data_IF_948804914632
#
_entry.id   IF_948804914632
#
_cell.length_a   1.000
_cell.length_b   1.000
_cell.length_c   1.000
_cell.angle_alpha   90.00
_cell.angle_beta   90.00
_cell.angle_gamma   90.00
#
_symmetry.space_group_name_H-M   'P 1'
#
loop_
_entity.id
_entity.type
_entity.pdbx_description
1 polymer ?
#
# COMPACT_ATOMS: atom_id res chain seq x y z
N UNK A 1 22.45 2.42 -8.77
CA UNK A 1 20.48 2.14 -8.59
C UNK A 1 20.93 0.99 -7.14
N UNK A 2 20.62 1.56 -5.80
CA UNK A 2 20.67 0.54 -5.06
C UNK A 2 20.03 -0.80 -5.28
N UNK A 3 20.63 -1.55 -5.35
CA UNK A 3 20.28 -3.15 -5.61
C UNK A 3 19.42 -3.80 -4.35
N UNK A 4 18.22 -4.40 -4.37
CA UNK A 4 17.66 -5.55 -3.31
C UNK A 4 18.68 -6.06 -2.73
N UNK A 5 19.08 -5.95 -1.98
CA UNK A 5 20.16 -7.07 -0.73
C UNK A 5 19.79 -8.52 -1.18
N UNK A 6 20.47 -8.89 -1.25
CA UNK A 6 21.15 -10.28 -1.41
C UNK A 6 19.77 -11.46 -0.32
N UNK A 7 19.50 -12.76 -0.47
CA UNK A 7 19.09 -13.82 0.30
C UNK A 7 19.28 -13.58 1.26
N UNK A 8 19.20 -13.91 2.21
CA UNK A 8 19.68 -14.15 4.30
C UNK A 8 20.07 -15.10 4.29
N UNK A 9 21.38 -15.18 4.36
CA UNK A 9 22.46 -16.32 4.16
C UNK A 9 22.84 -16.76 5.57
N UNK A 10 21.64 -16.41 7.00
CA UNK A 10 21.97 -16.52 8.06
C UNK A 10 22.75 -15.92 8.99
N UNK A 11 23.75 -15.18 8.71
CA UNK A 11 24.22 -13.99 9.31
C UNK A 11 23.76 -13.14 9.45
N UNK A 12 23.60 -12.77 10.62
CA UNK A 12 23.22 -11.13 11.01
C UNK A 12 24.31 -10.47 11.15
N UNK A 13 24.34 -9.46 9.96
CA UNK A 13 25.46 -7.91 10.28
C UNK A 13 24.89 -7.32 11.98
N UNK A 14 25.84 -7.23 12.42
CA UNK A 14 25.55 -6.85 13.71
C UNK A 14 25.85 -5.57 13.96
N UNK A 15 26.56 -5.05 13.34
CA UNK A 15 26.41 -3.41 12.97
C UNK A 15 25.54 -3.07 12.45
N UNK A 16 24.69 -3.59 11.31
CA UNK A 16 23.74 -3.60 10.66
C UNK A 16 22.38 -3.64 11.93
N UNK A 17 22.44 -4.37 12.56
CA UNK A 17 21.25 -4.90 13.82
C UNK A 17 21.64 -3.87 15.04
N UNK A 18 22.79 -3.41 15.17
CA UNK A 18 23.16 -2.54 16.47
C UNK A 18 22.74 -1.19 16.08
N UNK A 19 22.77 -0.40 14.54
CA UNK A 19 21.88 0.85 14.37
C UNK A 19 20.23 0.43 14.10
N UNK A 20 19.93 -0.57 13.62
CA UNK A 20 18.46 -1.10 13.46
C UNK A 20 17.65 -0.59 15.02
N UNK A 21 18.49 -0.85 15.90
CA UNK A 21 18.08 -1.20 17.23
C UNK A 21 17.84 0.14 17.52
N UNK A 22 19.06 1.11 17.15
CA UNK A 22 18.90 2.59 17.66
C UNK A 22 17.58 3.38 17.42
N UNK A 23 17.80 2.65 15.88
CA UNK A 23 17.08 3.79 15.29
C UNK A 23 15.75 4.01 15.48
N UNK A 24 15.24 5.55 15.92
CA UNK A 24 13.93 5.97 16.32
C UNK A 24 13.13 6.48 15.30
N UNK A 25 13.64 6.58 13.86
CA UNK A 25 12.61 6.94 12.99
C UNK A 25 11.61 6.38 12.75
N UNK A 26 10.57 6.78 12.20
CA UNK A 26 9.36 6.35 12.48
C UNK A 26 9.27 5.03 11.00
N UNK A 27 8.79 4.02 11.61
CA UNK A 27 8.89 2.74 10.43
C UNK A 27 7.95 2.90 10.00
N UNK A 28 7.63 1.92 8.07
CA UNK A 28 6.66 2.09 7.48
C UNK A 28 5.23 2.12 7.74
N UNK A 29 4.68 1.34 8.67
CA UNK A 29 3.63 1.29 9.45
C UNK A 29 2.70 2.83 10.09
N UNK A 30 4.48 3.49 10.93
CA UNK A 30 4.39 4.79 11.15
C UNK A 30 4.54 5.89 10.29
N UNK A 31 4.95 5.78 9.21
CA UNK A 31 4.70 6.37 7.56
C UNK A 31 3.21 6.31 7.23
N UNK A 32 2.62 4.85 7.07
CA UNK A 32 1.55 4.75 6.49
C UNK A 32 0.37 5.60 7.62
N UNK A 33 0.52 5.59 8.56
CA UNK A 33 -0.38 6.32 9.51
C UNK A 33 -0.47 8.08 9.22
N UNK A 34 0.81 8.30 8.96
CA UNK A 34 0.84 9.81 8.11
C UNK A 34 -0.09 10.65 7.06
N UNK A 35 -0.88 9.43 6.70
CA UNK A 35 -1.84 9.49 5.52
C UNK A 35 -2.81 9.33 5.55
N UNK A 36 -3.61 9.20 6.85
CA UNK A 36 -5.08 8.75 7.39
C UNK A 36 -5.79 10.27 7.72
N UNK A 37 -7.07 9.88 7.54
CA UNK A 37 -7.96 11.27 7.99
C UNK A 37 -7.44 11.82 9.27
N UNK A 38 -7.60 13.18 8.96
CA UNK A 38 -6.82 14.21 10.14
C UNK A 38 -5.66 13.93 10.37
N UNK A 39 -4.37 12.94 9.73
CA UNK A 39 -3.29 13.30 9.76
C UNK A 39 -2.39 14.79 9.74
N UNK A 40 -1.73 14.99 10.58
CA UNK A 40 -1.17 16.23 11.12
C UNK A 40 -0.38 16.66 9.49
N UNK A 41 -0.60 18.21 9.11
CA UNK A 41 0.75 18.12 7.62
C UNK A 41 2.07 18.33 8.13
N UNK A 42 2.89 17.56 7.30
CA UNK A 42 4.22 17.73 7.62
C UNK A 42 4.52 18.09 6.09
N UNK A 43 5.41 19.49 6.06
CA UNK A 43 6.27 19.66 4.95
C UNK A 43 7.65 19.06 5.14
N UNK A 44 8.46 19.27 4.06
CA UNK A 44 9.86 18.75 3.98
C UNK A 44 10.68 20.30 4.03
N UNK A 45 11.98 20.14 4.83
CA UNK A 45 12.99 21.51 4.46
C UNK A 45 12.57 22.67 3.31
N UNK A 46 12.45 22.39 2.00
CA UNK A 46 12.02 23.62 1.14
C UNK A 46 10.21 23.40 1.31
N UNK A 47 9.71 23.40 2.35
CA UNK A 47 8.68 24.00 2.32
C UNK A 47 7.17 23.17 1.55
N UNK A 48 7.93 22.09 1.18
CA UNK A 48 7.14 21.55 0.33
C UNK A 48 5.97 19.96 1.20
N UNK A 49 5.30 19.50 0.54
CA UNK A 49 4.16 19.13 1.31
C UNK A 49 4.96 17.26 1.55
N UNK A 50 5.01 16.38 2.12
CA UNK A 50 5.62 15.68 3.08
C UNK A 50 4.36 14.81 3.31
N UNK A 51 3.65 15.16 4.07
CA UNK A 51 2.75 14.11 4.94
C UNK A 51 1.40 14.96 5.46
N UNK A 52 0.20 14.47 5.62
CA UNK A 52 -0.89 14.51 6.71
C UNK A 52 -1.93 14.02 5.60
N UNK A 53 -3.52 14.41 5.74
CA UNK A 53 -4.38 13.88 5.36
C UNK A 53 -4.83 13.54 4.03
N UNK A 54 -4.59 12.33 3.34
CA UNK A 54 -5.04 12.45 1.82
C UNK A 54 -6.51 12.14 0.96
N UNK A 55 -6.32 12.52 0.41
CA UNK A 55 -8.55 11.87 -0.41
C UNK A 55 -8.16 10.62 -0.89
N UNK A 56 -8.82 10.14 -1.47
CA UNK A 56 -8.78 8.92 -2.58
C UNK A 56 -8.77 9.30 -4.20
N UNK A 57 -9.38 10.46 -4.23
CA UNK A 57 -8.84 10.97 -5.54
C UNK A 57 -10.18 12.00 -5.85
N UNK A 58 -10.22 12.91 -7.02
CA UNK A 58 -11.66 14.10 -7.02
C UNK A 58 -12.88 13.38 -7.01
N UNK A 59 -13.72 14.00 -7.01
CA UNK A 59 -15.16 13.46 -6.93
C UNK A 59 -15.54 13.83 -7.90
N UNK A 60 -16.64 12.79 -8.14
CA UNK A 60 -16.85 12.75 -9.55
C UNK A 60 -18.52 13.18 -9.63
N UNK A 61 -19.41 13.68 -10.66
CA UNK A 61 -20.57 14.17 -10.51
C UNK A 61 -21.58 13.14 -9.74
N UNK A 62 -21.84 11.80 -10.03
CA UNK A 62 -22.46 10.64 -8.98
C UNK A 62 -21.89 10.67 -7.22
N UNK A 63 -20.85 11.54 -7.28
CA UNK A 63 -20.58 11.45 -5.61
C UNK A 63 -19.57 10.68 -5.41
N UNK A 64 -19.26 9.66 -6.53
CA UNK A 64 -17.77 8.41 -6.28
C UNK A 64 -17.08 9.73 -6.31
N UNK A 65 -15.52 8.84 -6.50
CA UNK A 65 -14.21 9.62 -6.29
C UNK A 65 -13.33 8.28 -7.58
N UNK A 66 -13.20 9.55 -8.38
CA UNK A 66 -11.93 8.57 -9.60
C UNK A 66 -10.79 7.97 -9.18
N UNK A 67 -10.62 7.18 -9.50
CA UNK A 67 -8.49 5.99 -8.99
C UNK A 67 -8.23 6.47 -10.09
N UNK A 68 -6.64 6.37 -9.74
CA UNK A 68 -5.57 7.06 -10.72
C UNK A 68 -4.75 7.71 -10.19
N UNK A 69 -4.77 7.94 -8.63
CA UNK A 69 -3.96 8.72 -7.58
C UNK A 69 -2.75 8.46 -7.25
N UNK A 70 -1.71 8.84 -7.23
CA UNK A 70 -0.13 8.20 -6.97
C UNK A 70 0.48 9.41 -6.34
N UNK A 71 1.58 8.71 -5.84
CA UNK A 71 2.76 9.52 -4.91
C UNK A 71 2.70 10.62 -5.33
N UNK A 72 3.25 10.93 -6.53
CA UNK A 72 3.36 12.29 -7.58
C UNK A 72 2.36 13.00 -7.35
N UNK A 73 0.94 13.03 -7.29
CA UNK A 73 0.17 13.38 -7.50
C UNK A 73 -0.22 13.88 -6.12
N UNK A 74 0.21 13.36 -4.85
CA UNK A 74 -0.01 13.70 -3.49
C UNK A 74 0.77 14.84 -3.35
N UNK A 75 2.06 14.30 -3.74
CA UNK A 75 3.21 15.73 -3.27
C UNK A 75 2.83 16.82 -4.22
N UNK A 76 2.30 16.46 -5.26
CA UNK A 76 2.19 17.43 -6.65
C UNK A 76 4.12 17.90 -7.36
N UNK A 77 4.09 16.71 -7.59
CA UNK A 77 5.86 16.89 -7.98
C UNK A 77 5.95 15.82 -9.15
N UNK A 78 6.88 16.19 -10.27
CA UNK A 78 7.70 15.40 -11.42
C UNK A 78 8.55 14.16 -10.51
N UNK A 79 7.66 13.26 -11.09
CA UNK A 79 8.70 11.82 -11.01
C UNK A 79 9.44 11.13 -12.08
N UNK A 80 10.89 10.92 -11.76
CA UNK A 80 11.18 10.26 -12.99
C UNK A 80 11.63 8.78 -12.85
N UNK A 81 10.46 7.64 -13.61
CA UNK A 81 11.10 5.94 -13.37
C UNK A 81 12.19 5.97 -14.68
N UNK A 82 12.47 4.61 -14.28
CA UNK A 82 13.36 4.08 -15.46
C UNK A 82 13.21 4.27 -17.42
N UNK A 83 11.53 4.43 -16.81
CA UNK A 83 11.26 4.57 -18.09
C UNK A 83 10.34 5.43 -19.11
N UNK A 84 10.83 7.06 -18.46
CA UNK A 84 10.02 8.13 -18.48
C UNK A 84 9.61 8.98 -17.36
N UNK A 85 9.12 10.02 -17.39
CA UNK A 85 9.00 11.02 -16.44
C UNK A 85 7.21 11.25 -16.33
N UNK A 86 6.87 10.86 -14.88
CA UNK A 86 5.31 11.14 -14.59
C UNK A 86 5.50 12.78 -14.36
N UNK A 87 3.81 12.90 -14.31
CA UNK A 87 3.87 14.57 -13.98
C UNK A 87 2.52 14.28 -13.31
N UNK A 88 2.48 15.27 -12.05
CA UNK A 88 1.25 15.09 -11.49
C UNK A 88 0.16 15.60 -12.31
N UNK A 89 -1.06 15.31 -12.18
CA UNK A 89 -2.53 15.55 -12.14
C UNK A 89 -2.80 16.71 -11.20
N UNK A 90 -3.02 17.83 -11.51
CA UNK A 90 -3.71 18.60 -10.62
C UNK A 90 -4.92 18.45 -10.02
N UNK A 91 -5.74 17.96 -10.60
CA UNK A 91 -7.05 17.15 -10.11
C UNK A 91 -6.66 16.45 -9.06
N UNK A 92 -5.94 15.48 -9.43
CA UNK A 92 -5.38 14.72 -8.01
C UNK A 92 -4.76 14.97 -6.87
N UNK A 93 -4.24 16.48 -6.63
CA UNK A 93 -3.61 17.07 -6.03
C UNK A 93 -3.74 16.83 -4.48
N UNK A 94 -3.16 15.80 -3.37
CA UNK A 94 -3.52 15.59 -2.03
C UNK A 94 -3.91 13.81 -2.35
N UNK A 95 -4.29 13.38 -3.01
CA UNK A 95 -4.92 12.25 -3.21
C UNK A 95 -4.13 11.29 -3.46
N UNK A 96 -4.29 9.90 -2.69
CA UNK A 96 -3.48 8.76 -2.81
C UNK A 96 -4.59 7.65 -3.05
N UNK A 97 -4.76 6.97 -3.87
CA UNK A 97 -5.25 5.34 -4.32
C UNK A 97 -5.06 5.11 -3.62
N UNK A 98 -5.47 3.29 -3.73
CA UNK A 98 -4.82 2.05 -2.91
C UNK A 98 -3.58 1.81 -3.31
N UNK A 99 -3.07 1.77 -4.37
CA UNK A 99 -1.84 1.50 -5.05
C UNK A 99 -1.05 2.60 -4.89
N UNK A 100 -1.53 3.52 -5.00
CA UNK A 100 -0.73 5.28 -4.80
C UNK A 100 -0.18 5.43 -3.51
N UNK A 101 -1.04 4.79 -2.48
CA UNK A 101 -0.78 5.05 -0.89
C UNK A 101 0.35 3.91 -0.69
N UNK A 102 0.35 2.77 -1.23
CA UNK A 102 1.47 1.54 -1.14
C UNK A 102 2.70 2.33 -1.81
N UNK A 103 2.58 2.81 -3.29
CA UNK A 103 4.04 3.54 -3.66
C UNK A 103 4.14 4.88 -2.87
N UNK A 104 3.49 5.46 -2.50
CA UNK A 104 3.53 6.41 -1.20
C UNK A 104 4.76 5.88 0.05
N UNK A 105 4.04 4.91 1.03
CA UNK A 105 4.89 4.26 2.14
C UNK A 105 5.79 3.19 1.26
N UNK A 106 5.68 2.44 0.97
CA UNK A 106 6.97 1.45 0.60
C UNK A 106 8.06 2.28 0.08
N UNK A 107 7.69 2.82 -1.18
CA UNK A 107 8.04 3.44 -2.71
C UNK A 107 9.16 4.40 -2.29
N UNK A 108 7.99 6.20 -2.47
CA UNK A 108 8.75 7.06 -2.05
C UNK A 108 9.46 7.65 -0.69
N UNK A 109 8.18 6.84 0.41
CA UNK A 109 8.99 7.14 1.85
C UNK A 109 10.21 5.58 2.54
N UNK A 110 9.65 5.14 1.77
CA UNK A 110 10.16 3.28 1.47
C UNK A 110 11.67 3.21 1.44
N UNK A 111 12.09 4.01 0.19
CA UNK A 111 13.24 4.23 -0.32
C UNK A 111 12.91 2.68 -1.69
N UNK A 112 11.94 1.95 -1.95
CA UNK A 112 11.68 1.22 -2.47
C UNK A 112 11.73 1.45 -4.31
N UNK A 113 12.44 1.32 -5.24
CA UNK A 113 12.10 1.65 -6.56
C UNK A 113 11.15 1.06 -6.83
N UNK A 114 10.43 2.12 -8.20
CA UNK A 114 8.78 2.40 -8.67
C UNK A 114 8.93 2.20 -9.71
N UNK A 115 8.01 1.18 -10.56
CA UNK A 115 7.94 1.55 -11.88
C UNK A 115 6.89 2.10 -12.55
N UNK A 116 6.54 2.54 -13.51
CA UNK A 116 4.90 2.85 -14.27
C UNK A 116 4.36 1.92 -14.62
N UNK A 117 4.85 0.86 -15.20
CA UNK A 117 4.26 -0.75 -15.88
C UNK A 117 5.31 -1.70 -15.28
N UNK A 118 4.62 -2.65 -15.17
CA UNK A 118 4.94 -4.01 -15.06
C UNK A 118 6.50 -4.62 -16.16
N UNK A 119 7.44 -4.71 -15.44
CA UNK A 119 8.94 -4.56 -16.67
C UNK A 119 10.27 -4.76 -15.87
N UNK A 120 10.52 -5.39 -14.45
CA UNK A 120 11.20 -6.53 -14.58
C UNK A 120 11.40 -6.42 -12.95
N UNK A 121 12.10 -7.85 -12.26
CA UNK A 121 11.99 -8.15 -11.38
C UNK A 121 12.77 -6.46 -10.08
N UNK A 122 12.35 -6.29 -9.10
CA UNK A 122 13.16 -5.05 -8.43
C UNK A 122 12.24 -3.77 -8.59
N UNK A 123 11.04 -3.61 -8.73
CA UNK A 123 10.74 -2.40 -8.86
C UNK A 123 8.84 -2.97 -8.42
N UNK A 124 8.30 -1.54 -7.48
CA UNK A 124 7.42 -1.11 -7.07
C UNK A 124 5.92 -0.96 -8.48
N UNK A 125 5.51 -1.70 -8.99
CA UNK A 125 4.55 -1.09 -10.06
C UNK A 125 3.82 -0.36 -9.82
N UNK A 126 2.37 0.53 -10.51
CA UNK A 126 1.52 1.25 -10.45
C UNK A 126 0.44 0.56 -9.71
N UNK A 127 -0.12 -0.47 -10.42
CA UNK A 127 -1.37 -1.34 -10.21
C UNK A 127 -1.37 -2.53 -9.18
N UNK A 128 -2.71 -2.68 -8.42
CA UNK A 128 -2.43 -3.52 -7.68
C UNK A 128 -2.41 -5.14 -7.97
N UNK A 129 -2.80 -5.65 -8.84
CA UNK A 129 -2.71 -6.88 -9.86
C UNK A 129 -1.27 -6.84 -10.11
N UNK A 130 -0.38 -5.72 -10.51
CA UNK A 130 0.77 -5.97 -10.99
C UNK A 130 1.60 -6.11 -9.59
N UNK A 131 1.36 -5.49 -8.72
CA UNK A 131 2.24 -5.77 -7.08
C UNK A 131 2.02 -7.47 -7.06
N UNK A 132 0.99 -7.87 -6.94
CA UNK A 132 0.72 -8.96 -6.83
C UNK A 132 1.50 -9.99 -7.33
N UNK A 133 1.44 -9.80 -9.00
CA UNK A 133 2.35 -10.56 -9.69
C UNK A 133 3.93 -10.13 -9.66
N UNK A 134 4.37 -8.93 -9.54
CA UNK A 134 5.73 -8.80 -10.20
C UNK A 134 6.23 -7.85 -8.96
N UNK A 135 5.57 -7.32 -8.01
CA UNK A 135 6.68 -6.51 -7.21
C UNK A 135 7.28 -7.24 -6.90
N UNK A 136 8.73 -6.46 -6.01
CA UNK A 136 9.53 -7.33 -5.31
C UNK A 136 9.73 -8.34 -3.80
N UNK A 137 10.52 -9.09 -3.52
CA UNK A 137 10.22 -9.95 -2.22
C UNK A 137 9.46 -11.10 -2.39
N UNK A 138 9.12 -11.37 -1.51
CA UNK A 138 8.46 -13.46 -1.10
C UNK A 138 6.68 -13.15 -1.57
N UNK A 139 6.68 -13.88 -2.44
CA UNK A 139 5.15 -14.41 -2.36
C UNK A 139 4.21 -15.38 -1.31
N UNK A 140 3.79 -14.79 -0.04
CA UNK A 140 2.99 -15.41 0.73
C UNK A 140 2.05 -16.45 0.66
N UNK A 141 1.44 -15.89 -0.53
CA UNK A 141 -0.24 -16.45 -1.12
C UNK A 141 -0.54 -15.64 -2.06
N UNK A 142 -0.28 -16.69 -3.36
CA UNK A 142 -0.84 -16.46 -4.83
C UNK A 142 -1.91 -16.79 -5.15
N UNK A 143 -2.57 -15.68 -5.79
CA UNK A 143 -3.91 -16.05 -6.37
C UNK A 143 -5.08 -17.36 -6.89
N UNK A 144 -5.13 -17.62 -5.97
CA UNK A 144 -5.87 -18.93 -6.52
C UNK A 144 -7.56 -18.93 -6.65
N UNK A 145 -7.80 -17.76 -7.14
CA UNK A 145 -9.52 -17.62 -7.48
C UNK A 145 -10.05 -17.70 -5.91
N UNK A 146 -9.61 -18.20 -4.88
CA UNK A 146 -10.51 -18.14 -3.49
C UNK A 146 -9.12 -17.24 -2.51
N UNK A 147 -10.21 -17.14 -1.07
CA UNK A 147 -9.27 -16.58 0.03
C UNK A 147 -7.88 -17.42 0.48
N UNK A 148 -7.06 -16.93 0.67
CA UNK A 148 -5.77 -17.59 0.94
C UNK A 148 -6.00 -18.38 2.63
N UNK A 149 -5.49 -19.89 2.15
CA UNK A 149 -5.24 -19.94 3.77
C UNK A 149 -4.19 -20.99 3.79
N UNK A 150 -3.31 -20.99 5.39
CA UNK A 150 -3.49 -20.38 6.46
C UNK A 150 -2.81 -18.94 6.58
N UNK A 151 -3.36 -18.60 7.09
CA UNK A 151 -3.12 -16.74 7.26
C UNK A 151 -1.86 -16.44 8.17
N UNK A 152 -1.36 -17.06 9.07
CA UNK A 152 -0.58 -17.34 10.11
C UNK A 152 0.79 -16.88 9.34
N UNK A 153 1.35 -16.81 8.07
CA UNK A 153 2.64 -16.70 7.50
C UNK A 153 2.44 -15.21 7.30
N UNK A 154 1.21 -14.02 7.56
CA UNK A 154 1.43 -12.94 7.47
C UNK A 154 1.92 -12.35 8.87
N UNK A 155 2.95 -11.12 8.17
CA UNK A 155 3.11 -10.53 9.56
C UNK A 155 3.37 -8.86 9.21
N UNK A 156 3.20 -8.01 10.30
CA UNK A 156 2.68 -6.40 9.92
C UNK A 156 3.66 -5.88 9.16
N UNK A 157 2.74 -5.15 7.78
CA UNK A 157 3.79 -4.35 6.87
C UNK A 157 3.75 -5.68 5.25
N UNK A 158 3.00 -6.56 5.73
CA UNK A 158 2.88 -7.62 4.65
C UNK A 158 1.65 -6.94 3.41
N UNK A 159 2.41 -6.85 2.20
CA UNK A 159 0.84 -6.22 1.31
C UNK A 159 -0.40 -7.64 1.21
N UNK A 160 -1.60 -6.60 0.99
CA UNK A 160 -2.71 -7.67 1.31
C UNK A 160 -3.70 -7.59 -0.15
N UNK A 161 -4.18 -8.28 -1.06
CA UNK A 161 -4.48 -8.15 -2.44
C UNK A 161 -5.91 -8.71 -2.63
N UNK A 162 -7.05 -7.55 -3.11
CA UNK A 162 -8.01 -7.88 -3.28
C UNK A 162 -9.04 -7.85 -4.28
N UNK A 163 -9.83 -8.51 -4.71
CA UNK A 163 -10.56 -8.92 -6.19
C UNK A 163 -12.07 -7.90 -5.39
N UNK A 164 -12.69 -7.02 -5.05
CA UNK A 164 -12.86 -6.18 -4.12
C UNK A 164 -14.63 -5.35 -4.78
N UNK A 165 -14.19 -5.08 -6.07
CA UNK A 165 -15.25 -4.25 -7.17
C UNK A 165 -16.01 -6.13 -7.86
N UNK A 166 -16.50 -5.59 -8.24
CA UNK A 166 -17.94 -6.55 -8.87
C UNK A 166 -17.90 -6.32 -10.47
N UNK A 167 -17.43 -5.29 -10.59
CA UNK A 167 -17.83 -5.14 -11.95
C UNK A 167 -16.80 -4.82 -13.21
N UNK A 168 -15.52 -4.94 -12.69
CA UNK A 168 -14.34 -5.01 -13.62
C UNK A 168 -13.77 -6.31 -13.87
N UNK A 169 -14.63 -7.56 -13.43
CA UNK A 169 -13.97 -9.02 -13.67
C UNK A 169 -13.50 -9.35 -12.39
N UNK A 170 -12.78 -10.55 -12.64
CA UNK A 170 -12.26 -11.33 -11.47
C UNK A 170 -10.45 -11.23 -11.37
N UNK A 171 -10.40 -10.26 -11.09
CA UNK A 171 -8.82 -9.45 -11.44
C UNK A 171 -8.62 -8.40 -9.94
N UNK A 172 -7.53 -8.97 -9.14
CA UNK A 172 -7.21 -8.00 -8.33
C UNK A 172 -7.31 -6.41 -8.17
N UNK A 173 -7.59 -5.74 -7.77
CA UNK A 173 -8.37 -4.59 -8.21
C UNK A 173 -8.03 -3.77 -6.69
N UNK A 174 -7.42 -4.01 -5.82
CA UNK A 174 -7.28 -3.63 -4.59
C UNK A 174 -6.21 -4.11 -3.38
N UNK A 175 -5.39 -2.97 -2.84
CA UNK A 175 -4.37 -3.70 -2.30
C UNK A 175 -4.28 -2.76 -1.03
N UNK A 176 -3.93 -3.33 0.25
CA UNK A 176 -3.81 -2.87 1.83
C UNK A 176 -2.22 -3.19 2.24
N UNK A 177 -2.12 -2.75 3.04
CA UNK A 177 -1.12 -2.90 4.72
C UNK A 177 -1.48 -3.71 5.66
N UNK A 178 -0.97 -4.94 5.85
CA UNK A 178 -1.52 -5.62 6.94
C UNK A 178 -1.32 -5.36 8.05
N UNK A 179 -1.79 -5.06 8.69
CA UNK A 179 -1.66 -4.23 10.59
C UNK A 179 -1.23 -5.17 11.77
N UNK A 180 -1.60 -6.63 11.40
CA UNK A 180 -1.37 -7.63 12.56
C UNK A 180 -2.74 -7.76 13.11
N UNK A 181 -3.24 -8.23 14.28
CA UNK A 181 -4.37 -8.79 15.07
C UNK A 181 -4.21 -7.78 15.92
N UNK A 182 -5.47 -7.54 15.60
CA UNK A 182 -6.24 -6.26 17.00
C UNK A 182 -6.58 -7.09 18.59
N UNK A 183 -7.14 -6.13 19.23
CA UNK A 183 -6.87 -6.80 20.81
C UNK A 183 -8.29 -7.67 20.76
N UNK A 184 -9.03 -8.11 19.99
CA UNK A 184 -10.26 -8.79 19.59
C UNK A 184 -10.01 -10.41 18.87
N UNK A 185 -8.76 -10.42 18.49
CA UNK A 185 -8.02 -11.26 17.81
C UNK A 185 -8.56 -11.50 16.48
N UNK A 186 -8.10 -10.40 16.01
CA UNK A 186 -9.03 -9.89 14.46
C UNK A 186 -8.16 -9.59 13.61
N UNK A 187 -7.54 -10.00 12.40
CA UNK A 187 -6.97 -9.58 11.67
C UNK A 187 -7.06 -8.35 10.73
N UNK A 188 -6.45 -7.58 11.10
CA UNK A 188 -6.64 -5.81 10.17
C UNK A 188 -5.57 -5.75 9.11
N UNK A 189 -5.97 -4.50 8.53
CA UNK A 189 -5.11 -3.96 7.21
C UNK A 189 -5.29 -2.78 7.31
N UNK A 190 -4.57 -2.01 6.59
CA UNK A 190 -4.54 -0.52 6.64
C UNK A 190 -5.02 -0.30 4.58
N UNK A 191 -5.72 0.38 4.07
CA UNK A 191 -5.59 1.00 2.54
C UNK A 191 -6.48 2.45 2.21
N UNK A 192 -6.33 2.95 1.42
CA UNK A 192 -6.64 3.80 0.98
C UNK A 192 -7.94 3.36 0.03
N UNK A 193 -9.36 3.99 0.63
CA UNK A 193 -10.42 3.64 0.04
C UNK A 193 -11.61 4.65 -0.41
N UNK A 194 -12.37 4.58 -2.05
CA UNK A 194 -13.30 5.64 -2.16
C UNK A 194 -14.33 5.78 -1.17
N UNK A 195 -14.77 4.83 -0.39
CA UNK A 195 -15.70 4.95 0.64
C UNK A 195 -15.49 6.12 1.88
N UNK A 196 -14.17 6.03 2.53
CA UNK A 196 -13.46 6.51 3.58
C UNK A 196 -12.86 7.76 3.53
N UNK A 197 -12.80 8.17 1.91
CA UNK A 197 -11.86 8.92 1.21
C UNK A 197 -10.32 9.28 1.39
N UNK A 198 -9.58 8.00 1.00
CA UNK A 198 -8.51 7.99 1.44
C UNK A 198 -8.12 7.04 2.57
N UNK A 199 -6.57 7.06 2.82
CA UNK A 199 -6.28 5.53 3.82
C UNK A 199 -7.34 5.48 5.34
N UNK A 200 -7.72 4.37 5.36
CA UNK A 200 -8.20 3.96 6.65
C UNK A 200 -7.89 2.70 7.15
N UNK A 201 -7.99 2.72 8.47
CA UNK A 201 -7.87 0.84 9.09
C UNK A 201 -9.03 0.83 9.75
N UNK A 202 -10.22 1.64 9.63
CA UNK A 202 -11.21 1.51 10.01
C UNK A 202 -12.58 0.87 9.07
N UNK A 203 -14.07 0.93 9.42
CA UNK A 203 -14.67 -0.23 8.69
C UNK A 203 -15.58 0.56 7.67
N UNK A 204 -15.25 1.73 7.52
CA UNK A 204 -16.04 2.45 6.34
C UNK A 204 -15.34 1.49 4.52
N UNK A 205 -16.66 1.78 4.06
CA UNK A 205 -15.85 1.41 2.93
C UNK A 205 -16.20 -0.39 2.91
N UNK A 206 -16.36 -1.18 3.97
CA UNK A 206 -15.93 -2.22 3.85
C UNK A 206 -14.73 -2.34 5.19
N UNK A 207 -15.29 -3.61 5.87
CA UNK A 207 -14.86 -4.33 7.24
C UNK A 207 -13.01 -4.01 7.14
N UNK A 208 -11.93 -3.83 7.90
CA UNK A 208 -10.59 -3.89 7.69
C UNK A 208 -10.47 -5.21 8.22
N UNK A 209 -11.15 -6.25 7.91
CA UNK A 209 -10.73 -7.49 8.39
C UNK A 209 -10.39 -8.71 7.05
N UNK A 210 -9.38 -9.68 7.40
CA UNK A 210 -8.84 -10.41 6.87
C UNK A 210 -10.35 -11.85 6.84
N UNK A 211 -10.37 -11.76 7.90
CA UNK A 211 -10.77 -13.07 8.65
C UNK A 211 -12.46 -12.49 8.60
N UNK A 212 -13.23 -14.17 8.09
CA UNK A 212 -14.90 -13.29 7.72
C UNK A 212 -15.02 -13.23 9.20
N UNK A 213 -16.19 -13.04 9.69
CA UNK A 213 -17.01 -12.71 10.91
C UNK A 213 -18.38 -13.40 10.34
N UNK A 214 -18.73 -14.21 10.98
CA UNK A 214 -20.23 -15.29 10.48
C UNK A 214 -20.30 -15.27 8.94
N UNK A 215 -18.91 -15.91 8.16
CA UNK A 215 -19.24 -15.53 6.48
C UNK A 215 -19.28 -14.40 6.30
N UNK A 216 -19.03 -13.68 7.12
CA UNK A 216 -19.79 -11.93 6.29
C UNK A 216 -18.37 -10.91 6.32
N UNK A 217 -17.79 -10.35 5.31
CA UNK A 217 -16.99 -9.15 4.90
C UNK A 217 -16.79 -8.78 3.89
N UNK A 218 -16.68 -7.74 3.48
CA UNK A 218 -16.84 -7.56 1.95
C UNK A 218 -15.16 -8.31 1.44
N UNK A 219 -13.59 -7.41 2.06
CA UNK A 219 -12.69 -7.81 1.96
C UNK A 219 -12.10 -9.11 2.51
N UNK A 220 -12.74 -9.42 3.54
CA UNK A 220 -12.64 -11.30 3.62
C UNK A 220 -12.86 -12.40 2.31
N UNK A 221 -13.85 -12.01 2.31
CA UNK A 221 -14.01 -12.70 0.80
C UNK A 221 -13.42 -12.63 -0.66
N UNK A 222 -13.34 -10.79 -0.52
CA UNK A 222 -12.39 -10.91 -1.32
C UNK A 222 -10.75 -11.12 -1.31
N UNK A 223 -10.25 -11.07 -0.77
CA UNK A 223 -8.79 -11.16 -0.43
C UNK A 223 -8.04 -12.80 -1.34
N UNK A 224 -7.33 -12.01 -2.00
CA UNK A 224 -6.99 -12.98 -2.81
C UNK A 224 -5.38 -13.56 -3.00
N UNK A 225 -4.55 -12.53 -2.64
CA UNK A 225 -3.09 -12.52 -2.51
C UNK A 225 -2.47 -12.03 -1.53
N UNK A 226 -1.16 -12.37 -0.96
CA UNK A 226 -0.48 -11.77 -0.14
C UNK A 226 1.09 -11.80 -0.90
N UNK A 227 2.36 -10.46 -0.17
CA UNK A 227 3.36 -10.35 -0.68
C UNK A 227 4.23 -9.70 0.45
N UNK A 228 5.14 -9.96 0.61
CA UNK A 228 5.97 -9.32 1.81
C UNK A 228 7.16 -8.39 0.62
N UNK A 229 7.38 -7.54 0.90
CA UNK A 229 8.57 -6.42 0.35
C UNK A 229 9.82 -6.68 0.62
#
# INVERSE_FOLDING_TARGET
MPSVPAPFEGRVDQAWLAAARADTAPDLLAVALQYVHGAPRRRDPSGRRLAGDAHYGPVRRDGGRDEGSDFNDYLGRRWRHPDGVDRPEWAQRGSLDCSGFVRMVFGYRGGLPMARAAGGPQALPRRAHQMADAAPGLVLAADTAAPPAPLHALAPGDLVFFDAAADDGARIDHVGIYLGVDSGGRRRFLSSRKGADGPTMGDTGGRSLLDAVDGRGLYARAFRAARRL
#
